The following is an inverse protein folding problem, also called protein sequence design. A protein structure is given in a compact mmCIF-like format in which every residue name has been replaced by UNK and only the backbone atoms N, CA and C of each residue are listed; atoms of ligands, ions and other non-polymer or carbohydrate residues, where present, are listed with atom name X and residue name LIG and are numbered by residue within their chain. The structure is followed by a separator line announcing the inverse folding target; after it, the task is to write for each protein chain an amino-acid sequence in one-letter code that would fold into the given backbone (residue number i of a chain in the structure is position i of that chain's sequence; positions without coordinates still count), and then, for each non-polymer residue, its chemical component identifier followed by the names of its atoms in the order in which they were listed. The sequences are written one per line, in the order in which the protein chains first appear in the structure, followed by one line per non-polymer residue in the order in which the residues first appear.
data_IF_425555501494
#
_entry.id   IF_425555501494
#
_cell.length_a   1.000
_cell.length_b   1.000
_cell.length_c   1.000
_cell.angle_alpha   90.00
_cell.angle_beta   90.00
_cell.angle_gamma   90.00
#
_symmetry.space_group_name_H-M   'P 1'
#
loop_
_entity.id
_entity.type
_entity.pdbx_description
1 polymer ?
#
# COMPACT_ATOMS: atom_id res chain seq x y z
N UNK A 1 1.06 2.35 38.45
CA UNK A 1 0.07 1.69 38.10
C UNK A 1 -0.15 2.43 36.57
N UNK A 2 0.87 2.04 35.34
CA UNK A 2 0.43 1.84 33.91
C UNK A 2 -0.62 1.88 33.33
N UNK A 3 -1.68 2.24 33.10
CA UNK A 3 -3.17 1.01 32.26
C UNK A 3 -2.67 1.31 30.89
N UNK A 4 -2.00 1.62 29.89
CA UNK A 4 -1.68 1.56 28.78
C UNK A 4 -0.14 1.46 28.46
N UNK A 5 0.74 0.48 28.18
CA UNK A 5 2.15 0.63 27.58
C UNK A 5 2.14 0.60 25.77
N UNK A 6 2.42 1.12 25.04
CA UNK A 6 2.90 0.59 23.80
C UNK A 6 4.39 0.49 24.05
N UNK A 7 4.83 -0.46 23.00
CA UNK A 7 5.89 -1.65 23.23
C UNK A 7 6.59 -0.19 22.05
N UNK A 8 7.82 0.16 22.63
CA UNK A 8 8.66 0.98 21.89
C UNK A 8 9.18 0.40 20.51
N UNK A 9 9.33 -0.78 20.44
CA UNK A 9 9.51 -1.85 18.87
C UNK A 9 8.95 -1.64 17.74
N UNK A 10 7.33 -1.44 17.97
CA UNK A 10 5.96 -1.50 17.18
C UNK A 10 6.66 -0.50 15.99
N UNK A 11 7.58 0.00 15.44
CA UNK A 11 7.81 0.55 14.17
C UNK A 11 7.63 0.37 12.97
N UNK A 12 7.32 1.17 11.82
CA UNK A 12 6.88 0.64 10.63
C UNK A 12 7.45 1.76 9.18
N UNK A 13 7.87 1.55 8.44
CA UNK A 13 7.94 2.06 6.98
C UNK A 13 7.00 3.04 6.19
N UNK A 14 5.77 1.55 6.28
CA UNK A 14 4.91 1.68 5.88
C UNK A 14 3.35 1.05 6.49
N UNK A 15 2.37 1.85 6.37
CA UNK A 15 0.99 1.83 6.95
C UNK A 15 -0.07 1.74 5.93
N UNK A 16 -0.80 0.10 6.54
CA UNK A 16 -2.17 0.40 5.74
C UNK A 16 -3.16 0.48 7.38
N UNK A 17 -3.78 1.19 6.85
CA UNK A 17 -5.23 1.47 7.68
C UNK A 17 -6.00 0.48 7.90
N UNK A 18 -6.53 0.15 9.41
CA UNK A 18 -7.46 -0.55 9.63
C UNK A 18 -8.81 -0.87 9.45
N UNK A 19 -8.85 0.49 8.98
CA UNK A 19 -10.51 1.04 8.32
C UNK A 19 -10.28 1.90 6.98
N UNK A 20 -10.92 1.80 5.99
CA UNK A 20 -10.44 2.71 4.77
C UNK A 20 -11.21 3.38 4.59
N UNK A 21 -12.34 3.51 5.19
CA UNK A 21 -14.07 4.50 4.44
C UNK A 21 -14.25 4.39 3.29
N UNK A 22 -13.71 5.45 2.45
CA UNK A 22 -14.03 5.67 1.00
C UNK A 22 -12.58 5.84 0.32
N UNK A 23 -11.22 5.67 0.71
CA UNK A 23 -10.10 5.85 0.24
C UNK A 23 -9.25 4.90 0.38
N UNK A 24 -8.83 3.88 -0.36
CA UNK A 24 -7.84 2.56 -0.11
C UNK A 24 -6.29 2.80 -0.46
N UNK A 25 -5.54 3.09 0.14
CA UNK A 25 -4.48 3.30 -0.20
C UNK A 25 -3.05 2.36 1.07
N UNK A 26 -2.13 2.50 0.70
CA UNK A 26 -0.70 2.51 1.99
C UNK A 26 -0.08 3.50 1.77
N UNK A 27 0.61 4.14 3.16
CA UNK A 27 0.64 4.88 3.26
C UNK A 27 2.53 4.83 3.49
N UNK A 28 3.77 5.66 2.92
CA UNK A 28 4.63 5.29 3.04
C UNK A 28 4.89 6.61 4.23
N UNK A 29 5.31 6.15 5.57
CA UNK A 29 6.01 7.19 6.33
C UNK A 29 7.63 7.49 6.21
N UNK A 30 7.47 9.22 6.19
CA UNK A 30 8.87 9.98 6.10
C UNK A 30 9.94 9.62 6.54
N UNK A 31 9.67 9.27 8.18
CA UNK A 31 11.13 8.60 9.06
C UNK A 31 9.92 7.34 9.28
N UNK A 32 10.57 6.23 9.31
CA UNK A 32 10.29 4.86 10.69
C UNK A 32 9.91 5.37 11.64
N UNK A 33 8.88 5.22 11.73
CA UNK A 33 7.97 5.86 12.69
C UNK A 33 7.12 4.67 13.66
N UNK A 34 6.82 5.07 15.49
CA UNK A 34 6.05 4.23 16.16
C UNK A 34 4.46 4.15 15.45
N UNK A 35 4.14 3.26 15.02
CA UNK A 35 2.60 2.72 15.02
C UNK A 35 1.69 2.72 16.47
N UNK A 36 0.05 2.88 16.10
CA UNK A 36 -0.66 2.70 16.67
C UNK A 36 -1.23 1.53 16.41
N UNK A 37 -2.40 0.20 17.53
CA UNK A 37 -3.37 -0.18 16.78
C UNK A 37 -4.45 -0.32 15.52
N UNK A 38 -4.13 1.41 15.07
CA UNK A 38 -5.19 1.71 14.28
C UNK A 38 -4.67 1.37 12.64
N UNK A 39 -3.55 0.95 12.81
CA UNK A 39 -2.95 0.74 11.88
C UNK A 39 -2.23 -0.88 11.60
N UNK A 40 -1.89 -1.05 10.58
CA UNK A 40 -1.14 -2.38 9.87
C UNK A 40 -0.14 -1.75 9.59
N UNK A 41 1.28 -2.23 10.50
CA UNK A 41 2.73 -1.43 9.55
C UNK A 41 3.53 -2.82 9.13
N UNK A 42 4.24 -2.03 8.23
CA UNK A 42 5.24 -3.04 7.05
C UNK A 42 6.65 -2.41 7.52
N UNK A 43 7.08 -3.30 7.63
CA UNK A 43 9.07 -3.09 7.47
C UNK A 43 9.29 -3.77 6.85
N UNK A 44 10.56 -2.63 5.64
CA UNK A 44 11.40 -3.16 4.91
C UNK A 44 12.00 -4.36 5.59
N UNK A 45 12.36 -5.75 4.86
CA UNK A 45 12.97 -6.26 5.48
C UNK A 45 14.50 -6.38 5.42
N UNK A 46 15.95 -6.26 5.72
CA UNK A 46 17.18 -6.03 5.44
C UNK A 46 17.76 -6.41 4.42
N UNK A 47 17.16 -7.55 3.83
CA UNK A 47 17.71 -8.07 2.07
C UNK A 47 17.18 -7.17 1.26
N UNK A 48 16.18 -6.20 0.91
CA UNK A 48 15.29 -5.50 0.55
C UNK A 48 15.76 -3.82 1.01
N UNK A 49 16.64 -3.52 1.80
CA UNK A 49 17.14 -2.27 1.79
C UNK A 49 17.54 -1.26 0.61
N UNK A 50 18.19 -1.84 -0.28
CA UNK A 50 19.07 -0.79 -1.37
C UNK A 50 18.01 -0.89 -2.52
N UNK A 51 16.38 -1.31 -1.94
CA UNK A 51 15.10 -1.16 -3.25
C UNK A 51 14.64 0.11 -2.59
N UNK A 52 13.87 0.60 -3.95
CA UNK A 52 13.67 2.07 -3.57
C UNK A 52 12.22 2.12 -2.78
N UNK A 53 12.14 2.46 -1.60
CA UNK A 53 10.87 2.58 -0.79
C UNK A 53 9.60 3.48 -1.95
N UNK A 54 9.72 3.79 -2.90
CA UNK A 54 8.53 4.61 -3.52
C UNK A 54 8.41 3.47 -4.58
N UNK A 55 9.20 2.56 -5.11
CA UNK A 55 8.97 1.02 -6.22
C UNK A 55 8.11 0.65 -4.92
N UNK A 56 7.98 0.12 -3.95
CA UNK A 56 7.36 -0.44 -3.11
C UNK A 56 5.87 -0.02 -2.84
N UNK A 57 6.09 1.42 -2.63
CA UNK A 57 4.91 2.52 -2.41
C UNK A 57 3.75 2.39 -3.56
N UNK A 58 4.72 2.52 -5.12
CA UNK A 58 3.73 2.10 -5.95
C UNK A 58 2.91 0.71 -6.10
N UNK A 59 4.08 0.05 -5.82
CA UNK A 59 3.11 -2.04 -6.27
C UNK A 59 2.06 -1.64 -5.17
N UNK A 60 2.64 -1.42 -4.05
CA UNK A 60 1.43 -1.76 -2.63
C UNK A 60 0.10 -0.64 -2.90
N UNK A 61 0.20 1.04 -3.67
CA UNK A 61 -0.73 1.00 -4.24
C UNK A 61 -1.47 1.05 -5.74
N UNK A 62 -0.75 -0.39 -6.02
CA UNK A 62 -1.85 -0.36 -7.65
C UNK A 62 -3.30 -1.29 -7.12
N UNK A 63 -3.90 -1.35 -8.54
CA UNK A 63 -5.60 -1.82 -8.22
C UNK A 63 -5.34 -3.24 -7.83
N UNK A 64 -4.15 -3.83 -8.34
CA UNK A 64 -4.67 -5.73 -7.53
C UNK A 64 -4.62 -5.21 -5.95
N UNK A 65 -3.56 -4.15 -5.27
CA UNK A 65 -3.42 -4.29 -4.02
C UNK A 65 -4.54 -3.98 -3.47
N UNK A 66 -5.15 -3.06 -4.41
CA UNK A 66 -6.74 -2.31 -3.56
C UNK A 66 -8.11 -3.25 -3.74
N UNK A 67 -7.22 -4.08 -4.69
CA UNK A 67 -8.40 -5.38 -4.80
C UNK A 67 -8.18 -5.95 -3.82
N UNK A 68 -7.01 -6.62 -3.05
CA UNK A 68 -6.75 -7.62 -2.16
C UNK A 68 -7.39 -6.85 -0.65
N UNK A 69 -7.27 -5.65 -0.49
CA UNK A 69 -7.64 -4.62 0.30
C UNK A 69 -9.15 -4.98 0.68
N UNK A 70 -9.99 -4.86 -0.45
CA UNK A 70 -11.19 -4.88 -0.38
C UNK A 70 -11.82 -6.27 -0.43
N UNK A 71 -11.04 -7.27 -0.87
CA UNK A 71 -11.51 -8.85 -0.38
C UNK A 71 -11.25 -9.23 0.53
N UNK A 72 -10.37 -8.54 1.85
CA UNK A 72 -10.31 -9.03 3.01
C UNK A 72 -10.66 -8.39 3.89
N UNK A 73 -11.29 -7.06 3.73
CA UNK A 73 -12.19 -6.68 4.96
C UNK A 73 -13.40 -7.49 4.90
N UNK A 74 -13.99 -7.18 6.39
CA UNK A 74 -15.39 -7.84 6.69
C UNK A 74 -15.86 -6.63 6.94
N UNK A 75 -17.33 -7.05 6.44
CA UNK A 75 -18.57 -5.46 6.91
C UNK A 75 -18.67 -6.08 7.96
N UNK A 76 -18.40 -4.86 9.07
CA UNK A 76 -19.10 -4.00 10.41
C UNK A 76 -20.05 -3.45 9.98
N UNK A 77 -21.11 -3.23 10.95
CA UNK A 77 -22.33 -2.44 10.69
C UNK A 77 -22.34 -0.75 9.86
N UNK A 78 -22.69 -0.48 9.11
CA UNK A 78 -22.69 0.43 8.33
C UNK A 78 -21.96 0.06 6.71
N UNK A 79 -21.39 -1.27 6.27
CA UNK A 79 -20.31 -1.27 5.28
C UNK A 79 -18.79 -0.57 5.01
N UNK A 80 -18.68 -0.53 6.43
CA UNK A 80 -16.97 -0.27 6.88
C UNK A 80 -16.39 -1.45 6.57
N UNK A 81 -15.28 -0.98 6.31
CA UNK A 81 -14.15 -2.70 5.73
C UNK A 81 -12.92 -2.34 6.92
N UNK A 82 -13.36 -3.44 7.66
CA UNK A 82 -12.10 -3.72 8.88
C UNK A 82 -11.18 -4.49 8.17
N UNK A 83 -9.97 -4.20 8.36
CA UNK A 83 -8.94 -5.68 8.23
C UNK A 83 -8.60 -6.00 9.70
N UNK A 84 -8.01 -7.06 9.06
CA UNK A 84 -7.71 -8.09 10.33
C UNK A 84 -5.62 -8.30 10.15
N UNK A 85 -4.70 -7.91 11.08
CA UNK A 85 -3.81 -7.89 10.90
C UNK A 85 -2.66 -9.42 10.76
N UNK A 86 -3.76 -10.35 11.38
CA UNK A 86 -3.67 -11.54 10.90
C UNK A 86 -3.20 -11.97 9.61
N UNK A 87 -5.12 -11.63 8.98
CA UNK A 87 -5.14 -12.44 8.09
C UNK A 87 -4.54 -11.70 6.74
N UNK A 88 -4.42 -9.64 7.08
CA UNK A 88 -3.45 -9.38 6.10
C UNK A 88 -1.96 -9.82 5.88
N UNK A 89 -1.51 -9.96 7.02
CA UNK A 89 -0.12 -10.62 6.96
C UNK A 89 0.11 -11.88 5.74
N UNK A 90 -0.88 -12.80 6.46
CA UNK A 90 -0.49 -14.30 5.66
C UNK A 90 -1.14 -14.61 3.88
N UNK A 91 -2.31 -13.54 4.05
CA UNK A 91 -2.94 -13.55 2.66
C UNK A 91 -2.37 -12.58 1.69
N UNK A 92 -2.61 -11.16 1.78
CA UNK A 92 -1.99 -10.02 1.06
C UNK A 92 -0.60 -10.31 0.28
N UNK A 93 -0.85 -10.36 -1.03
CA UNK A 93 0.59 -10.40 -1.54
C UNK A 93 0.73 -9.29 -2.74
N UNK A 94 1.59 -8.62 -3.06
CA UNK A 94 2.38 -7.58 -4.03
C UNK A 94 2.58 -8.07 -5.11
N UNK A 95 3.19 -7.40 -6.25
CA UNK A 95 3.69 -7.81 -7.67
C UNK A 95 5.13 -7.66 -7.06
N UNK A 96 5.47 -9.51 -7.90
CA UNK A 96 7.15 -9.15 -7.65
C UNK A 96 8.32 -8.28 -8.08
N UNK A 97 8.89 -7.66 -7.40
CA UNK A 97 9.96 -6.66 -7.95
C UNK A 97 11.07 -7.53 -8.34
N UNK A 98 11.28 -8.60 -7.99
CA UNK A 98 12.83 -9.13 -8.62
C UNK A 98 12.14 -9.06 -10.02
N UNK A 99 11.18 -9.67 -11.04
CA UNK A 99 11.29 -9.83 -11.70
C UNK A 99 10.99 -8.58 -13.17
N UNK A 100 11.47 -7.22 -12.32
CA UNK A 100 11.57 -5.97 -13.16
C UNK A 100 12.99 -5.93 -13.00
N UNK A 101 13.54 -4.90 -14.51
CA UNK A 101 14.96 -4.53 -14.42
C UNK A 101 14.82 -3.05 -14.15
N UNK A 102 15.46 -2.48 -13.56
CA UNK A 102 16.22 -1.08 -13.09
C UNK A 102 15.17 0.07 -13.69
N UNK A 103 15.15 0.04 -15.09
CA UNK A 103 14.33 0.51 -16.22
C UNK A 103 13.42 0.73 -15.29
N UNK A 104 12.81 -0.43 -15.65
CA UNK A 104 11.27 -0.63 -15.12
C UNK A 104 10.57 -0.39 -14.21
N UNK A 105 11.58 -0.44 -12.94
CA UNK A 105 11.51 -0.01 -12.40
C UNK A 105 11.49 1.38 -11.36
N UNK A 106 11.80 2.16 -12.28
CA UNK A 106 12.38 3.52 -12.64
C UNK A 106 10.81 3.66 -13.18
N UNK A 107 10.41 3.05 -14.07
CA UNK A 107 9.36 3.62 -15.28
C UNK A 107 8.10 3.37 -13.88
N UNK A 108 8.07 2.20 -13.20
CA UNK A 108 6.94 2.10 -12.44
C UNK A 108 7.17 3.37 -11.46
N UNK A 109 7.80 3.96 -10.98
CA UNK A 109 7.90 4.67 -9.69
C UNK A 109 8.07 6.17 -10.74
N UNK A 110 8.01 6.61 -11.63
CA UNK A 110 8.14 7.91 -12.62
C UNK A 110 6.24 8.32 -13.13
N UNK A 111 5.53 6.80 -13.06
CA UNK A 111 4.09 6.93 -13.65
C UNK A 111 3.52 7.17 -12.11
N UNK A 112 4.07 6.65 -11.25
CA UNK A 112 3.35 6.32 -10.23
C UNK A 112 3.33 7.85 -9.24
N UNK A 113 4.14 9.01 -9.36
CA UNK A 113 4.54 10.34 -9.16
C UNK A 113 3.30 10.99 -9.14
N UNK A 114 2.78 11.24 -10.12
CA UNK A 114 1.66 12.21 -10.18
C UNK A 114 0.77 11.90 -8.97
N UNK A 115 0.50 10.46 -8.70
CA UNK A 115 -0.33 10.06 -8.15
C UNK A 115 -0.07 10.09 -6.44
N UNK A 116 0.77 10.13 -6.06
CA UNK A 116 1.86 10.14 -5.13
C UNK A 116 1.80 12.09 -4.35
N UNK A 117 2.08 12.62 -5.62
CA UNK A 117 2.15 13.81 -5.43
C UNK A 117 0.92 15.06 -5.30
N UNK A 118 -0.26 14.21 -5.65
CA UNK A 118 -1.84 15.13 -5.38
C UNK A 118 -2.66 14.52 -4.28
N UNK A 119 -3.63 15.50 -4.06
CA UNK A 119 -4.57 15.14 -2.70
C UNK A 119 -5.68 13.63 -3.22
N UNK A 120 -5.49 12.78 -1.83
CA UNK A 120 -6.00 11.98 -2.16
C UNK A 120 -7.43 11.81 -2.43
N UNK A 121 -7.97 11.32 -3.70
CA UNK A 121 -9.56 11.10 -4.10
C UNK A 121 -10.00 9.79 -3.23
N UNK A 122 -11.09 9.82 -3.25
CA UNK A 122 -12.78 8.44 -3.06
C UNK A 122 -12.18 7.44 -3.83
N UNK A 123 -12.33 6.43 -3.22
CA UNK A 123 -11.86 5.14 -4.21
C UNK A 123 -12.24 5.23 -5.67
N UNK A 124 -13.87 5.97 -5.85
CA UNK A 124 -14.46 5.64 -7.41
C UNK A 124 -14.25 6.70 -8.17
N UNK A 125 -13.77 7.98 -8.08
CA UNK A 125 -12.84 9.01 -8.08
C UNK A 125 -11.35 8.50 -8.79
N UNK A 126 -10.91 7.87 -7.57
CA UNK A 126 -9.45 7.32 -8.05
C UNK A 126 -9.49 6.52 -9.09
N UNK A 127 -10.43 5.72 -9.21
CA UNK A 127 -10.13 4.46 -10.09
C UNK A 127 -10.44 5.00 -11.49
N UNK A 128 -10.95 6.33 -12.00
CA UNK A 128 -10.91 6.72 -13.11
C UNK A 128 -9.80 8.07 -13.58
N UNK A 129 -9.40 8.30 -12.55
CA UNK A 129 -8.49 9.30 -12.68
C UNK A 129 -7.39 9.25 -14.09
N UNK A 130 -6.82 9.86 -15.30
CA UNK A 130 -6.06 9.75 -16.45
C UNK A 130 -4.71 9.30 -15.67
N UNK A 131 -3.99 9.87 -14.62
CA UNK A 131 -2.56 9.33 -14.27
C UNK A 131 -2.74 7.82 -13.46
N UNK A 132 -3.87 7.42 -12.90
CA UNK A 132 -3.98 6.16 -12.33
C UNK A 132 -4.26 5.32 -13.54
N UNK A 133 -5.34 5.75 -13.90
CA UNK A 133 -5.59 4.64 -15.48
C UNK A 133 -3.99 4.68 -16.10
N UNK A 134 -2.65 5.42 -16.49
CA UNK A 134 -1.93 5.50 -17.27
C UNK A 134 -0.80 4.54 -16.16
N UNK A 135 -0.68 4.78 -14.88
CA UNK A 135 0.18 3.80 -13.91
C UNK A 135 -0.59 2.49 -14.31
N UNK A 136 -1.71 1.88 -13.70
CA UNK A 136 -2.19 0.61 -13.94
C UNK A 136 -1.89 -0.07 -15.16
N UNK A 137 -2.22 1.21 -16.55
CA UNK A 137 -1.67 0.46 -17.69
C UNK A 137 -0.47 0.56 -18.23
N UNK A 138 0.79 0.87 -17.59
CA UNK A 138 2.19 0.63 -17.38
C UNK A 138 2.33 -0.38 -16.72
N UNK A 139 1.71 -0.68 -15.23
CA UNK A 139 2.44 -2.27 -14.86
C UNK A 139 1.96 -2.67 -15.05
N UNK A 140 0.07 -3.50 -15.69
CA UNK A 140 -0.08 -4.46 -16.38
C UNK A 140 1.09 -4.64 -17.73
N UNK A 141 1.37 -3.81 -18.01
CA UNK A 141 2.31 -4.29 -19.52
C UNK A 141 3.60 -4.70 -19.07
N UNK A 142 4.20 -4.25 -18.03
CA UNK A 142 5.18 -4.50 -17.52
C UNK A 142 5.42 -6.30 -17.15
N UNK A 143 4.31 -6.43 -16.65
CA UNK A 143 3.86 -7.90 -15.83
C UNK A 143 3.66 -8.75 -16.56
N UNK A 144 3.56 -8.41 -17.81
CA UNK A 144 2.68 -8.99 -19.52
C UNK A 144 1.32 -9.70 -19.20
N UNK A 145 0.62 -8.88 -17.75
CA UNK A 145 -1.51 -9.19 -17.64
C UNK A 145 -2.00 -8.66 -18.40
N UNK A 146 -2.46 -9.23 -19.75
CA UNK A 146 -2.95 -8.35 -20.63
C UNK A 146 -4.57 -8.63 -20.56
#
# INVERSE_FOLDING_TARGET
MFWYEMKADNTADFVANVNFHNSLFIAKLSTRSLIDQRVIGFSVQNDFENESNDLFLALFNSVLSMFFIESFGFGRGLGALDLREEKFKRDFKMLDHNRLTDEQKETIVSAFGPIKDRDRLPLEEELVMSDRINFESILMRLYSVS
#
